data_IF_567030830182
#
_entry.id   IF_567030830182
#
_cell.length_a   1.000
_cell.length_b   1.000
_cell.length_c   1.000
_cell.angle_alpha   90.00
_cell.angle_beta   90.00
_cell.angle_gamma   90.00
#
_symmetry.space_group_name_H-M   'P 1'
#
loop_
_entity.id
_entity.type
_entity.pdbx_description
1 polymer ?
#
# COMPACT_ATOMS: atom_id res chain seq x y z
N UNK A 1 5.02 7.62 -0.31
CA UNK A 1 6.13 8.16 -0.24
C UNK A 1 6.50 9.17 -1.47
N UNK A 2 6.98 10.07 -1.21
CA UNK A 2 7.06 10.97 -1.64
C UNK A 2 8.41 12.21 -1.50
N UNK A 3 8.89 12.94 -2.61
CA UNK A 3 10.25 13.48 -2.20
C UNK A 3 9.52 15.24 -2.84
N UNK A 4 10.11 16.15 -2.13
CA UNK A 4 9.51 17.32 -2.37
C UNK A 4 10.92 18.51 -2.01
N UNK A 5 11.34 19.08 -3.03
CA UNK A 5 12.10 20.24 -2.36
C UNK A 5 11.84 21.44 -2.12
N UNK A 6 12.22 22.36 -1.11
CA UNK A 6 11.14 23.45 -0.44
C UNK A 6 12.47 24.69 -1.08
N UNK A 7 13.17 25.72 -2.06
CA UNK A 7 13.77 26.28 -2.68
C UNK A 7 14.05 27.23 -1.26
N UNK A 8 12.71 27.76 -0.97
CA UNK A 8 12.82 29.16 -0.21
C UNK A 8 13.52 29.06 1.30
N UNK A 9 13.53 27.54 1.60
CA UNK A 9 13.55 27.68 3.15
C UNK A 9 14.60 26.75 2.87
N UNK A 10 15.70 26.12 1.58
CA UNK A 10 16.50 25.12 1.52
C UNK A 10 16.36 24.07 2.00
N UNK A 11 15.25 23.37 2.13
CA UNK A 11 14.38 22.20 2.60
C UNK A 11 14.48 21.07 1.74
N UNK A 12 14.83 19.46 2.06
CA UNK A 12 13.97 18.62 1.08
C UNK A 12 13.02 18.07 2.01
N UNK A 13 11.88 17.24 2.05
CA UNK A 13 11.08 16.98 2.92
C UNK A 13 10.66 15.44 1.90
N UNK A 14 10.41 15.18 2.58
CA UNK A 14 9.92 13.27 2.10
C UNK A 14 9.43 12.42 3.31
N UNK A 15 8.84 11.47 2.77
CA UNK A 15 8.43 10.14 3.89
C UNK A 15 7.09 9.70 3.03
N UNK A 16 7.01 8.56 3.69
CA UNK A 16 6.26 7.39 3.39
C UNK A 16 4.64 7.71 4.23
N UNK A 17 3.77 7.17 3.77
CA UNK A 17 2.40 6.66 3.96
C UNK A 17 2.43 6.38 5.45
N UNK A 18 1.61 6.91 6.19
CA UNK A 18 1.09 6.11 7.85
C UNK A 18 1.84 4.44 7.80
N UNK A 19 0.98 3.87 7.29
CA UNK A 19 1.68 2.33 7.22
C UNK A 19 2.58 1.83 6.03
N UNK A 20 3.27 2.57 5.75
CA UNK A 20 4.28 2.40 4.39
C UNK A 20 4.22 1.59 3.24
N UNK A 21 3.07 1.54 2.86
CA UNK A 21 2.42 0.88 1.89
C UNK A 21 3.52 1.31 0.64
N UNK A 22 3.93 2.31 0.27
CA UNK A 22 4.85 2.55 -0.84
C UNK A 22 6.29 2.23 0.17
N UNK A 23 6.76 1.77 -0.83
CA UNK A 23 8.26 1.45 -0.07
C UNK A 23 9.37 2.61 -0.61
N UNK A 24 10.13 3.12 0.72
CA UNK A 24 11.28 4.35 0.48
C UNK A 24 12.46 3.97 1.03
N UNK A 25 13.77 3.74 0.47
CA UNK A 25 15.25 3.63 1.23
C UNK A 25 15.71 4.56 1.24
N UNK A 26 16.88 4.79 2.30
CA UNK A 26 17.38 5.29 2.70
C UNK A 26 18.75 5.01 2.62
N UNK A 27 19.95 5.54 2.50
CA UNK A 27 21.52 5.53 2.89
C UNK A 27 21.33 5.48 4.47
N UNK A 28 21.63 4.27 5.21
CA UNK A 28 21.98 3.82 6.67
C UNK A 28 23.01 5.24 7.24
N UNK A 29 23.89 5.50 6.70
CA UNK A 29 24.90 6.44 7.15
C UNK A 29 23.84 7.76 7.27
N UNK A 30 23.22 7.87 6.33
CA UNK A 30 21.93 9.07 6.46
C UNK A 30 21.19 9.55 7.74
N UNK A 31 21.03 8.40 8.19
CA UNK A 31 19.84 8.25 9.36
C UNK A 31 20.98 8.32 10.61
N UNK A 32 22.00 7.77 10.98
CA UNK A 32 22.96 7.79 12.08
C UNK A 32 23.90 8.90 12.27
N UNK A 33 24.61 9.45 11.22
CA UNK A 33 25.63 10.58 11.72
C UNK A 33 25.72 11.24 10.44
N UNK A 34 25.07 12.20 9.93
CA UNK A 34 25.28 12.75 8.58
C UNK A 34 26.77 13.66 8.38
N UNK A 35 27.57 12.64 7.57
CA UNK A 35 29.05 13.26 7.36
C UNK A 35 28.49 14.13 6.14
N UNK A 36 29.22 15.57 6.11
CA UNK A 36 28.95 16.59 5.26
C UNK A 36 29.74 15.57 3.54
N UNK A 37 30.84 15.18 3.74
CA UNK A 37 31.54 14.07 2.54
C UNK A 37 30.78 12.80 2.59
N UNK A 38 29.58 13.01 3.05
CA UNK A 38 28.61 11.71 2.24
C UNK A 38 27.75 11.87 1.82
N UNK A 39 27.24 10.86 0.48
CA UNK A 39 26.13 11.23 -0.03
C UNK A 39 25.11 11.25 0.16
N UNK A 40 23.54 11.74 0.65
CA UNK A 40 22.41 11.83 0.95
C UNK A 40 21.47 11.07 -0.34
N UNK A 41 21.24 9.55 0.07
CA UNK A 41 20.57 9.15 -1.09
C UNK A 41 19.67 8.37 -0.46
N UNK A 42 18.45 8.47 -1.35
CA UNK A 42 17.00 8.24 -0.94
C UNK A 42 16.35 7.49 -2.29
N UNK A 43 15.96 6.37 -2.30
CA UNK A 43 15.10 5.39 -3.79
C UNK A 43 14.16 5.19 -2.84
N UNK A 44 12.92 4.48 -4.26
CA UNK A 44 11.94 3.86 -4.06
C UNK A 44 12.41 2.17 -3.45
N UNK A 45 13.67 1.88 -4.17
CA UNK A 45 14.08 0.68 -4.23
C UNK A 45 15.76 0.34 -3.58
N UNK A 46 16.08 -0.46 -3.00
CA UNK A 46 17.60 -0.42 -3.02
C UNK A 46 17.98 -1.10 -4.15
N UNK A 47 19.86 -0.35 -4.29
CA UNK A 47 20.64 -1.09 -5.53
C UNK A 47 21.05 -2.03 -4.96
N UNK A 48 21.58 -3.33 -5.35
CA UNK A 48 22.67 -4.39 -5.28
C UNK A 48 23.44 -3.96 -4.50
N UNK A 49 23.88 -2.98 -4.61
CA UNK A 49 25.34 -2.33 -4.10
C UNK A 49 25.33 -2.51 -2.69
N UNK A 50 26.05 -3.53 -1.74
CA UNK A 50 25.67 -3.48 -0.37
C UNK A 50 26.54 -2.46 0.21
N UNK A 51 27.48 -1.81 -0.27
CA UNK A 51 28.66 -0.70 0.07
C UNK A 51 27.60 0.74 0.60
N UNK A 52 26.02 0.93 -0.06
CA UNK A 52 25.64 1.23 0.07
C UNK A 52 25.16 1.96 1.37
N UNK A 53 24.66 0.55 2.17
CA UNK A 53 24.08 0.21 2.88
C UNK A 53 23.03 0.85 3.07
N UNK A 54 21.99 0.38 2.47
CA UNK A 54 20.27 0.58 2.78
C UNK A 54 19.92 0.45 3.75
N UNK A 55 19.05 1.59 4.48
CA UNK A 55 17.95 1.06 5.58
C UNK A 55 16.06 1.43 4.48
N UNK A 56 15.49 0.99 5.58
CA UNK A 56 13.86 1.14 5.51
C UNK A 56 13.73 2.73 5.75
N UNK A 57 13.42 3.41 4.84
CA UNK A 57 13.16 4.72 6.12
C UNK A 57 11.19 4.11 6.71
N UNK A 58 11.33 4.96 8.07
CA UNK A 58 10.37 4.08 8.70
C UNK A 58 8.99 5.18 8.63
N UNK A 59 8.32 4.63 7.96
CA UNK A 59 6.52 5.07 8.15
C UNK A 59 6.22 5.79 9.07
N UNK A 60 4.98 6.70 8.94
CA UNK A 60 4.19 7.00 10.13
C UNK A 60 4.88 8.54 10.50
N UNK A 61 5.97 8.86 9.65
CA UNK A 61 6.29 10.18 9.70
C UNK A 61 7.10 11.24 8.60
N UNK A 62 6.85 12.36 8.56
CA UNK A 62 7.13 13.11 7.89
C UNK A 62 8.68 13.62 8.28
N UNK A 63 9.94 13.63 6.95
CA UNK A 63 11.03 13.81 7.63
C UNK A 63 11.67 14.85 6.79
N UNK A 64 11.96 16.04 7.25
CA UNK A 64 13.07 17.36 6.74
C UNK A 64 14.41 17.34 7.22
N UNK A 65 15.13 17.45 5.74
CA UNK A 65 16.62 17.98 5.69
C UNK A 65 17.14 19.24 5.49
N UNK A 66 16.82 20.26 6.09
CA UNK A 66 17.58 21.68 5.99
C UNK A 66 19.01 21.63 5.22
N UNK A 67 19.24 22.26 4.02
CA UNK A 67 20.65 22.77 3.38
C UNK A 67 21.45 23.72 3.59
N UNK A 68 21.35 24.56 4.57
CA UNK A 68 21.48 25.40 5.17
C UNK A 68 22.18 25.23 6.93
N UNK A 69 21.31 24.00 7.14
CA UNK A 69 21.38 23.84 8.56
C UNK A 69 22.15 22.48 9.00
N UNK A 70 22.26 22.06 8.08
CA UNK A 70 22.71 20.56 7.36
C UNK A 70 23.13 19.49 8.76
N UNK A 71 24.04 20.13 9.29
CA UNK A 71 24.71 19.70 10.84
C UNK A 71 23.46 19.30 11.77
N UNK A 72 22.59 19.82 11.76
CA UNK A 72 21.22 19.15 12.71
C UNK A 72 20.51 18.25 12.05
N UNK A 73 21.18 17.03 10.82
CA UNK A 73 20.07 16.10 10.53
C UNK A 73 19.32 16.17 10.05
N UNK A 74 18.40 15.23 9.75
CA UNK A 74 17.43 14.84 9.36
C UNK A 74 16.04 14.88 10.35
N UNK A 75 15.08 15.83 10.31
CA UNK A 75 14.07 16.09 11.68
C UNK A 75 13.53 14.95 11.07
N UNK A 76 12.50 14.70 11.95
CA UNK A 76 11.72 14.01 12.16
C UNK A 76 10.07 14.17 12.58
N UNK A 77 8.97 14.58 12.08
CA UNK A 77 7.70 14.80 12.62
C UNK A 77 6.87 13.69 12.05
N UNK A 78 6.47 12.77 13.09
CA UNK A 78 5.32 11.88 13.42
C UNK A 78 4.46 12.04 12.93
N UNK A 79 3.13 11.94 12.12
CA UNK A 79 2.06 11.78 11.77
C UNK A 79 1.50 12.16 13.47
N UNK A 80 0.39 12.67 13.89
CA UNK A 80 -0.12 12.67 15.12
C UNK A 80 -0.46 11.36 15.45
N UNK A 81 -1.22 10.76 16.31
CA UNK A 81 -1.33 9.80 16.45
C UNK A 81 -2.68 9.37 15.83
N UNK A 82 -2.55 8.39 14.78
CA UNK A 82 -3.36 7.54 13.89
C UNK A 82 -4.08 7.03 14.53
N UNK A 83 -4.65 6.26 15.08
CA UNK A 83 -5.25 5.03 16.09
C UNK A 83 -5.90 4.26 15.02
N UNK A 84 -4.39 3.67 14.31
CA UNK A 84 -4.86 2.45 13.83
C UNK A 84 -3.64 1.72 14.65
N UNK A 85 -4.48 1.58 15.78
CA UNK A 85 -4.00 0.75 16.62
C UNK A 85 -5.21 -0.12 17.07
N UNK A 86 -5.08 -1.25 16.26
CA UNK A 86 -5.87 -2.07 17.31
C UNK A 86 -5.71 -2.74 18.35
N UNK A 87 -5.11 -1.99 19.43
CA UNK A 87 -4.60 -2.16 20.65
C UNK A 87 -6.01 -2.59 21.26
N UNK A 88 -6.71 -3.77 21.21
CA UNK A 88 -7.50 -3.83 21.92
C UNK A 88 -8.83 -3.77 21.43
N UNK A 89 -9.97 -4.32 20.84
CA UNK A 89 -11.05 -3.83 20.08
C UNK A 89 -11.84 -4.20 21.22
N UNK A 90 -11.93 -2.74 22.57
CA UNK A 90 -12.69 -3.68 23.69
C UNK A 90 -14.92 -3.20 23.51
N UNK A 91 -14.37 -4.23 23.02
CA UNK A 91 -16.31 -4.72 22.79
C UNK A 91 -16.94 -4.14 23.86
N UNK A 92 -16.88 -2.81 23.84
CA UNK A 92 -18.23 -2.39 24.88
C UNK A 92 -19.14 -2.39 24.28
N UNK A 93 -20.39 -2.94 25.05
CA UNK A 93 -21.88 -2.32 24.65
C UNK A 93 -22.31 -1.93 23.74
N UNK A 94 -21.69 -2.49 22.55
CA UNK A 94 -22.16 -2.28 21.18
C UNK A 94 -22.09 -3.57 20.72
N UNK A 95 -23.35 -3.55 19.84
CA UNK A 95 -23.83 -5.28 19.22
C UNK A 95 -22.64 -5.49 18.69
N UNK A 96 -22.72 -6.78 18.04
CA UNK A 96 -21.52 -7.22 16.64
C UNK A 96 -22.38 -6.81 15.38
N UNK A 97 -23.36 -6.17 15.54
CA UNK A 97 -24.10 -5.90 14.01
C UNK A 97 -23.73 -4.53 13.73
N UNK A 98 -23.58 -3.40 14.66
CA UNK A 98 -23.16 -2.22 14.61
C UNK A 98 -21.58 -2.46 14.00
N UNK A 99 -20.95 -2.81 14.71
CA UNK A 99 -19.63 -3.32 14.33
C UNK A 99 -19.30 -4.07 12.87
N UNK A 100 -20.00 -4.95 12.46
CA UNK A 100 -20.26 -5.15 11.13
C UNK A 100 -20.39 -4.56 10.14
N UNK A 101 -21.22 -3.46 10.44
CA UNK A 101 -22.39 -2.42 10.07
C UNK A 101 -20.62 -1.01 9.59
N UNK A 102 -20.38 -1.04 10.56
CA UNK A 102 -19.45 0.24 10.33
C UNK A 102 -18.08 -0.52 9.71
N UNK A 103 -17.89 -1.93 9.88
CA UNK A 103 -16.44 -2.67 9.16
C UNK A 103 -17.12 -2.25 7.17
N UNK A 104 -18.06 -2.97 7.34
CA UNK A 104 -18.20 -2.66 6.04
C UNK A 104 -18.91 -1.61 4.95
N UNK A 105 -19.11 -0.66 6.10
CA UNK A 105 -19.09 0.58 5.67
C UNK A 105 -17.77 1.40 5.25
N UNK A 106 -16.84 1.19 6.19
CA UNK A 106 -15.30 1.54 5.67
C UNK A 106 -14.77 1.21 5.08
N UNK A 107 -14.78 -0.41 4.71
CA UNK A 107 -14.79 -1.55 3.16
C UNK A 107 -15.00 -0.65 2.21
N UNK A 108 -16.32 -0.93 2.14
CA UNK A 108 -16.99 0.00 0.73
C UNK A 108 -16.45 0.75 0.71
N UNK A 109 -16.38 2.00 1.46
CA UNK A 109 -15.82 3.05 1.33
C UNK A 109 -14.05 3.52 0.55
N UNK A 110 -12.95 2.51 1.14
CA UNK A 110 -12.02 2.34 0.29
C UNK A 110 -12.14 1.96 -0.64
N UNK A 111 -12.69 0.74 -1.27
CA UNK A 111 -12.99 0.21 -2.16
C UNK A 111 -13.04 1.36 -3.35
N UNK A 112 -14.50 1.89 -3.02
CA UNK A 112 -15.28 2.70 -4.04
C UNK A 112 -14.20 3.84 -4.12
N UNK A 113 -13.45 4.35 -3.19
CA UNK A 113 -11.91 5.55 -3.39
C UNK A 113 -11.48 4.86 -4.03
N UNK A 114 -10.66 3.68 -4.59
CA UNK A 114 -9.52 3.03 -5.26
C UNK A 114 -9.97 2.75 -6.63
N UNK A 115 -11.49 2.26 -6.91
CA UNK A 115 -12.38 1.84 -8.03
C UNK A 115 -12.29 2.75 -8.75
N UNK A 116 -13.37 3.73 -8.60
CA UNK A 116 -13.82 4.96 -8.70
C UNK A 116 -12.94 5.68 -10.07
N UNK A 117 -11.39 6.22 -8.87
CA UNK A 117 -10.25 6.64 -9.74
C UNK A 117 -9.65 6.02 -10.98
N UNK A 118 -9.73 4.96 -11.69
CA UNK A 118 -9.75 4.08 -12.68
C UNK A 118 -10.36 3.81 -13.34
N UNK A 119 -11.85 4.26 -12.83
CA UNK A 119 -12.74 4.38 -14.52
C UNK A 119 -13.11 5.43 -14.92
N UNK A 120 -12.51 6.71 -14.67
CA UNK A 120 -12.30 7.99 -15.15
C UNK A 120 -11.30 7.92 -16.10
N UNK A 121 -10.67 6.86 -16.33
CA UNK A 121 -9.30 7.46 -16.59
C UNK A 121 -9.19 7.11 -18.85
N UNK A 122 -9.83 6.20 -18.83
CA UNK A 122 -10.31 5.66 -20.59
C UNK A 122 -11.68 4.70 -20.70
N UNK A 123 -12.47 5.79 -22.06
CA UNK A 123 -13.51 5.35 -22.21
C UNK A 123 -13.32 4.69 -23.96
N UNK A 124 -12.29 4.81 -24.60
CA UNK A 124 -11.82 4.43 -25.98
C UNK A 124 -11.83 3.11 -26.35
N UNK A 125 -12.08 1.56 -25.73
CA UNK A 125 -11.95 0.43 -26.77
C UNK A 125 -12.73 -0.63 -25.86
N UNK A 126 -13.37 -0.97 -24.89
CA UNK A 126 -14.12 -1.62 -23.64
C UNK A 126 -13.00 -2.64 -23.53
N UNK A 127 -11.69 -2.29 -22.82
CA UNK A 127 -10.71 -3.29 -22.17
C UNK A 127 -10.81 -3.51 -20.72
N UNK A 128 -10.85 -4.80 -19.79
CA UNK A 128 -11.10 -4.45 -18.44
C UNK A 128 -10.00 -3.34 -17.66
N UNK A 129 -11.26 -2.70 -16.73
CA UNK A 129 -10.44 -1.44 -16.29
C UNK A 129 -9.69 -2.14 -14.99
N UNK A 130 -9.80 -3.20 -14.66
CA UNK A 130 -9.43 -3.62 -13.28
C UNK A 130 -8.94 -5.07 -12.90
N UNK A 131 -7.98 -5.41 -12.70
CA UNK A 131 -7.35 -6.64 -12.17
C UNK A 131 -7.66 -6.56 -10.72
N UNK A 132 -7.78 -7.81 -9.61
CA UNK A 132 -8.09 -8.11 -8.75
C UNK A 132 -7.08 -9.66 -8.82
N UNK A 133 -6.31 -9.08 -7.89
CA UNK A 133 -5.88 -10.73 -7.17
C UNK A 133 -6.44 -11.67 -6.27
N UNK A 134 -6.32 -12.92 -7.08
CA UNK A 134 -8.25 -13.44 -6.82
C UNK A 134 -7.24 -14.87 -6.35
N UNK A 135 -7.13 -15.08 -5.04
CA UNK A 135 -7.18 -16.57 -4.34
C UNK A 135 -8.58 -17.79 -3.94
N UNK A 136 -9.23 -16.86 -4.12
CA UNK A 136 -10.31 -17.73 -3.50
C UNK A 136 -10.83 -17.57 -1.95
N UNK A 137 -10.05 -16.84 -1.45
CA UNK A 137 -10.16 -16.84 -0.02
C UNK A 137 -11.18 -15.55 0.40
N UNK A 138 -11.86 -15.15 1.47
CA UNK A 138 -13.05 -14.20 1.81
C UNK A 138 -12.83 -12.86 1.25
N UNK A 139 -11.14 -12.25 2.00
CA UNK A 139 -11.27 -11.25 1.59
C UNK A 139 -11.08 -10.95 0.07
N UNK A 140 -10.75 -11.67 -0.51
CA UNK A 140 -10.25 -10.98 -2.32
C UNK A 140 -11.68 -11.66 -2.71
N UNK A 141 -12.53 -12.38 -2.45
CA UNK A 141 -13.84 -12.63 -2.48
C UNK A 141 -14.94 -11.41 -2.26
N UNK A 142 -14.87 -11.15 -0.95
CA UNK A 142 -15.17 -9.45 -0.24
C UNK A 142 -15.19 -7.98 -1.47
N UNK A 143 -13.43 -8.26 -1.49
CA UNK A 143 -13.00 -6.97 -1.95
C UNK A 143 -13.50 -7.31 -3.70
N UNK A 144 -13.59 -8.39 -4.25
CA UNK A 144 -14.24 -8.52 -5.73
C UNK A 144 -15.50 -8.12 -5.97
N UNK A 145 -16.10 -8.72 -5.18
CA UNK A 145 -17.97 -8.51 -4.82
C UNK A 145 -18.12 -7.37 -4.98
N UNK A 146 -17.93 -6.28 -3.50
CA UNK A 146 -17.42 -5.10 -3.31
C UNK A 146 -17.30 -4.14 -4.36
N UNK A 147 -16.39 -4.29 -5.31
CA UNK A 147 -15.76 -3.73 -6.16
C UNK A 147 -16.61 -3.52 -7.47
N UNK A 148 -17.20 -4.96 -8.06
CA UNK A 148 -18.45 -4.77 -9.53
C UNK A 148 -19.34 -3.56 -8.91
N UNK A 149 -19.89 -3.60 -7.72
CA UNK A 149 -20.82 -2.62 -7.43
C UNK A 149 -20.59 -1.09 -8.06
N UNK A 150 -19.18 -0.78 -7.57
CA UNK A 150 -19.23 0.46 -7.93
C UNK A 150 -18.22 0.32 -9.83
N UNK A 151 -18.92 -0.48 -10.49
CA UNK A 151 -18.28 -0.31 -11.91
C UNK A 151 -19.57 -0.10 -12.70
N UNK A 152 -19.26 0.48 -13.83
CA UNK A 152 -20.46 0.52 -14.99
C UNK A 152 -21.03 -0.51 -15.33
N UNK A 153 -22.25 -0.23 -14.96
CA UNK A 153 -22.78 -2.32 -15.96
C UNK A 153 -22.05 -2.20 -17.14
N UNK A 154 -21.70 -3.86 -17.50
CA UNK A 154 -21.24 -4.51 -18.19
C UNK A 154 -19.23 -4.05 -18.06
N UNK A 155 -19.04 -3.69 -17.00
CA UNK A 155 -17.58 -3.66 -16.40
C UNK A 155 -17.05 -4.76 -16.80
N UNK A 156 -15.52 -5.46 -16.72
CA UNK A 156 -15.18 -6.71 -16.61
C UNK A 156 -14.09 -6.19 -15.80
N UNK A 157 -14.04 -7.21 -14.85
CA UNK A 157 -13.15 -7.69 -13.52
C UNK A 157 -12.22 -8.59 -14.37
N UNK A 158 -11.12 -8.55 -13.76
CA UNK A 158 -9.88 -9.54 -14.62
C UNK A 158 -9.72 -10.50 -13.00
N UNK A 159 -10.07 -11.81 -13.01
CA UNK A 159 -9.98 -12.58 -11.51
C UNK A 159 -8.47 -12.71 -11.90
N UNK A 160 -6.89 -12.19 -10.95
CA UNK A 160 -5.98 -12.69 -11.68
C UNK A 160 -5.61 -13.93 -10.27
N UNK A 161 -5.25 -14.91 -10.30
CA UNK A 161 -4.69 -16.03 -9.63
C UNK A 161 -3.27 -16.27 -10.03
N UNK A 162 -2.55 -16.97 -8.99
CA UNK A 162 -1.38 -17.23 -9.16
C UNK A 162 -1.00 -18.89 -8.30
N UNK A 163 -0.37 -19.70 -9.31
CA UNK A 163 0.14 -20.98 -8.46
C UNK A 163 1.15 -21.35 -8.97
N UNK A 164 1.71 -22.00 -8.22
CA UNK A 164 3.08 -22.62 -8.51
C UNK A 164 2.91 -24.47 -8.97
N UNK A 165 3.49 -24.32 -10.20
CA UNK A 165 3.62 -25.58 -10.53
C UNK A 165 4.65 -26.64 -9.85
N UNK A 166 4.75 -28.31 -9.76
CA UNK A 166 5.47 -28.93 -9.59
C UNK A 166 5.37 -30.08 -10.23
N UNK A 167 6.23 -31.05 -10.48
CA UNK A 167 6.01 -32.14 -11.44
C UNK A 167 5.25 -33.00 -10.61
N UNK A 168 5.11 -33.05 -9.50
CA UNK A 168 4.08 -33.90 -8.52
C UNK A 168 2.66 -32.93 -8.91
N UNK A 169 2.72 -32.02 -9.06
CA UNK A 169 1.56 -30.95 -8.78
C UNK A 169 1.01 -30.49 -10.02
N UNK A 170 -0.22 -30.73 -10.32
CA UNK A 170 -0.45 -29.66 -11.76
C UNK A 170 -1.22 -28.35 -10.95
N UNK A 171 -0.55 -27.17 -11.72
CA UNK A 171 -1.19 -25.94 -11.88
C UNK A 171 -2.73 -25.16 -11.65
N UNK A 172 -2.97 -26.71 -12.52
CA UNK A 172 -4.86 -26.88 -12.12
C UNK A 172 -5.64 -26.77 -11.31
N UNK A 173 -4.70 -27.86 -10.28
CA UNK A 173 -4.96 -28.44 -9.36
C UNK A 173 -4.53 -27.72 -7.95
N UNK A 174 -3.72 -26.54 -8.34
CA UNK A 174 -3.73 -26.27 -6.93
C UNK A 174 -4.96 -25.54 -6.50
N UNK A 175 -4.71 -25.58 -4.93
CA UNK A 175 -5.79 -25.27 -3.70
C UNK A 175 -6.34 -24.29 -4.22
N UNK A 176 -5.72 -23.00 -4.38
CA UNK A 176 -6.00 -21.67 -4.57
C UNK A 176 -6.72 -21.56 -5.77
N UNK A 177 -6.45 -22.39 -6.82
CA UNK A 177 -7.18 -22.26 -8.01
C UNK A 177 -8.24 -23.36 -7.64
N UNK A 178 -8.54 -23.81 -7.35
CA UNK A 178 -10.01 -24.53 -6.77
C UNK A 178 -11.03 -23.87 -6.03
N UNK A 179 -10.00 -23.29 -4.97
CA UNK A 179 -10.82 -21.95 -4.19
C UNK A 179 -11.37 -21.14 -5.35
N UNK A 180 -10.60 -20.51 -5.90
CA UNK A 180 -10.46 -19.63 -6.54
C UNK A 180 -11.79 -19.49 -7.59
N UNK A 181 -12.36 -20.31 -8.63
CA UNK A 181 -13.01 -21.34 -9.30
C UNK A 181 -14.21 -21.54 -8.44
N UNK A 182 -14.05 -22.12 -6.92
CA UNK A 182 -15.38 -22.13 -6.22
C UNK A 182 -15.88 -21.22 -5.49
N UNK A 183 -15.31 -19.81 -5.13
CA UNK A 183 -15.45 -18.84 -4.94
C UNK A 183 -16.24 -18.01 -5.79
N UNK A 184 -16.19 -18.52 -7.24
CA UNK A 184 -16.81 -17.47 -8.45
C UNK A 184 -17.81 -18.04 -9.30
N UNK A 185 -18.27 -19.43 -8.17
CA UNK A 185 -19.30 -19.47 -8.58
C UNK A 185 -20.51 -19.67 -7.75
N UNK A 186 -20.01 -18.89 -6.68
CA UNK A 186 -20.83 -18.70 -5.57
C UNK A 186 -21.65 -16.90 -5.59
#
# INVERSE_FOLDING_TARGET
>A
AFIYYHHWSNSLWFGRDPIGRKSMVINQLSLEKFDLKSDFIISSVASSDVNIGWAELPAGSLYSLNFDQFQNGICKYPFGKNEICCSNVIINNITFESYTSKFLYFLRKSISCRVSKISLSYNVNNVPQIGILFSGGIDCTLIASIASEYLDPGSVVELLNVSFFNENFSAETAIDRENGRESFQK
#
